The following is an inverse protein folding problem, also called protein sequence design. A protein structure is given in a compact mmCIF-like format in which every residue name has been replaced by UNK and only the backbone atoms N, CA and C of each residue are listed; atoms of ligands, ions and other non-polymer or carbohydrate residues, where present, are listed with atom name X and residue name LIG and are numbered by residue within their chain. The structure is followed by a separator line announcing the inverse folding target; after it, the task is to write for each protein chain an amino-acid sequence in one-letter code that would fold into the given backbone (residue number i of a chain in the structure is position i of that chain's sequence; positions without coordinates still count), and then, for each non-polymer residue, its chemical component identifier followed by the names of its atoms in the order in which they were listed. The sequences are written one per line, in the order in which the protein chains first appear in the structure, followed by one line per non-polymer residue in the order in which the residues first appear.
data_IF_265148024382
#
_entry.id   IF_265148024382
#
_cell.length_a   1.000
_cell.length_b   1.000
_cell.length_c   1.000
_cell.angle_alpha   90.00
_cell.angle_beta   90.00
_cell.angle_gamma   90.00
#
_symmetry.space_group_name_H-M   'P 1'
#
loop_
_entity.id
_entity.type
_entity.pdbx_description
1 polymer ?
#
# COMPACT_ATOMS: atom_id res chain seq x y z
N UNK A 1 -12.48 -7.61 -12.82
CA UNK A 1 -11.18 -6.83 -13.48
C UNK A 1 -10.70 -7.80 -12.58
N UNK A 2 -8.96 -8.58 -13.45
CA UNK A 2 -8.35 -9.49 -12.39
C UNK A 2 -6.92 -8.03 -11.64
N UNK A 3 -7.19 -7.90 -10.30
CA UNK A 3 -6.24 -7.24 -10.44
C UNK A 3 -4.98 -7.24 -10.12
N UNK A 4 -4.45 -6.82 -10.31
CA UNK A 4 -2.65 -7.15 -10.80
C UNK A 4 -2.32 -7.44 -10.08
N UNK A 5 -1.71 -8.58 -10.06
CA UNK A 5 -0.67 -9.49 -9.01
C UNK A 5 0.13 -9.10 -8.15
N UNK A 6 0.63 -7.79 -9.02
CA UNK A 6 1.76 -7.07 -8.92
C UNK A 6 1.53 -5.69 -7.92
N UNK A 7 0.27 -5.71 -7.86
CA UNK A 7 -0.05 -4.25 -6.80
C UNK A 7 -0.51 -5.12 -5.44
N UNK A 8 -0.98 -6.74 -5.16
CA UNK A 8 -1.14 -7.53 -4.16
C UNK A 8 0.23 -8.21 -3.35
N UNK A 9 1.57 -7.48 -4.11
CA UNK A 9 2.56 -8.12 -3.55
C UNK A 9 3.77 -7.26 -3.69
N UNK A 10 3.58 -6.00 -3.02
CA UNK A 10 4.55 -4.75 -3.25
C UNK A 10 6.32 -5.16 -3.03
N UNK A 11 6.10 -5.99 -1.77
CA UNK A 11 7.41 -6.69 -1.15
C UNK A 11 8.02 -7.55 -2.33
N UNK A 12 7.37 -8.17 -2.88
CA UNK A 12 7.49 -9.35 -3.38
C UNK A 12 8.13 -8.85 -5.22
N UNK A 13 6.84 -7.70 -5.60
CA UNK A 13 7.54 -7.16 -6.41
C UNK A 13 9.01 -6.00 -6.59
N UNK A 14 9.54 -5.57 -5.18
CA UNK A 14 10.31 -5.45 -4.77
C UNK A 14 11.87 -6.29 -5.53
N UNK A 15 11.54 -7.51 -4.98
CA UNK A 15 12.70 -8.36 -4.81
C UNK A 15 12.60 -8.93 -6.51
N UNK A 16 11.57 -9.16 -6.77
CA UNK A 16 11.54 -9.37 -8.61
C UNK A 16 12.42 -8.64 -9.26
N UNK A 17 11.89 -7.36 -9.02
CA UNK A 17 12.55 -5.73 -9.41
C UNK A 17 14.37 -6.19 -9.43
N UNK A 18 15.13 -6.29 -8.51
CA UNK A 18 16.41 -6.87 -8.25
C UNK A 18 17.31 -7.94 -8.97
N UNK A 19 16.00 -9.06 -8.97
CA UNK A 19 16.21 -10.51 -9.76
C UNK A 19 16.29 -10.12 -11.36
N UNK A 20 15.22 -9.41 -11.73
CA UNK A 20 15.29 -8.76 -13.15
C UNK A 20 16.45 -7.90 -13.63
N UNK A 21 16.89 -7.08 -12.58
CA UNK A 21 18.31 -6.45 -13.07
C UNK A 21 19.50 -7.80 -12.78
N UNK A 22 19.11 -8.94 -12.56
CA UNK A 22 20.46 -9.97 -12.47
C UNK A 22 20.96 -10.49 -11.03
N UNK A 23 20.16 -10.20 -9.84
CA UNK A 23 20.37 -10.06 -9.26
C UNK A 23 20.49 -11.70 -8.42
N UNK A 24 21.46 -12.29 -7.72
CA UNK A 24 21.31 -13.78 -7.48
C UNK A 24 20.43 -13.70 -5.67
N UNK A 25 19.72 -14.99 -5.45
CA UNK A 25 19.03 -14.91 -4.00
C UNK A 25 20.19 -15.04 -2.94
N UNK A 26 21.13 -15.03 -3.48
CA UNK A 26 22.56 -14.80 -2.42
C UNK A 26 22.83 -13.09 -2.20
N UNK A 27 22.76 -12.99 -3.37
CA UNK A 27 23.29 -11.32 -3.50
C UNK A 27 21.96 -10.50 -3.26
N UNK A 28 20.73 -10.91 -2.77
CA UNK A 28 19.97 -10.39 -1.82
C UNK A 28 20.17 -10.61 -0.65
N UNK A 29 20.39 -11.73 -0.07
CA UNK A 29 20.92 -12.18 1.68
C UNK A 29 22.02 -11.06 1.60
N UNK A 30 23.20 -10.97 0.87
CA UNK A 30 24.57 -10.48 1.30
C UNK A 30 24.05 -8.96 1.11
N UNK A 31 23.19 -8.45 0.36
CA UNK A 31 22.86 -7.07 -0.22
C UNK A 31 21.99 -6.14 1.55
N UNK A 32 21.31 -7.31 1.47
CA UNK A 32 20.34 -6.99 3.03
C UNK A 32 21.10 -7.14 4.21
N UNK A 33 22.30 -7.73 4.66
CA UNK A 33 23.39 -7.83 5.56
C UNK A 33 23.04 -8.85 6.17
N UNK A 34 22.09 -9.88 5.32
CA UNK A 34 21.80 -10.89 5.84
C UNK A 34 20.37 -11.23 6.84
N UNK A 35 19.72 -10.20 6.45
CA UNK A 35 18.58 -10.18 7.43
C UNK A 35 17.38 -11.09 6.90
N UNK A 36 17.76 -11.55 5.97
CA UNK A 36 16.90 -13.07 5.49
C UNK A 36 17.86 -14.05 4.92
N UNK A 37 17.31 -15.19 5.13
CA UNK A 37 18.55 -15.92 3.96
C UNK A 37 18.12 -16.20 2.26
N UNK A 38 18.95 -16.77 1.72
CA UNK A 38 18.91 -17.14 0.70
C UNK A 38 17.98 -18.03 0.31
N UNK A 39 17.07 -19.03 1.57
CA UNK A 39 16.67 -19.76 1.11
C UNK A 39 15.47 -19.04 1.82
N UNK A 40 15.19 -18.01 2.20
CA UNK A 40 13.54 -17.35 2.54
C UNK A 40 13.27 -16.53 0.97
N UNK A 41 14.12 -15.73 0.41
CA UNK A 41 14.15 -15.02 -1.08
C UNK A 41 13.60 -16.03 -1.77
N UNK A 42 13.97 -17.25 -2.06
CA UNK A 42 14.00 -18.11 -3.09
C UNK A 42 12.12 -18.59 -2.68
N UNK A 43 12.32 -19.02 -1.98
CA UNK A 43 10.68 -18.96 -1.12
C UNK A 43 9.54 -18.16 -1.32
N UNK A 44 10.05 -16.88 -1.21
CA UNK A 44 9.40 -15.71 -1.57
C UNK A 44 8.44 -15.64 -3.10
N UNK A 45 9.62 -16.08 -3.76
CA UNK A 45 9.84 -15.60 -5.14
C UNK A 45 9.02 -16.83 -6.29
N UNK A 46 9.45 -18.25 -5.48
CA UNK A 46 9.27 -19.32 -6.50
C UNK A 46 8.33 -20.34 -6.11
N UNK A 47 7.74 -20.16 -4.51
CA UNK A 47 6.79 -21.24 -3.85
C UNK A 47 6.00 -20.74 -4.58
N UNK A 48 5.25 -22.25 -4.86
CA UNK A 48 3.46 -22.51 -5.57
C UNK A 48 2.40 -21.86 -3.79
N UNK A 49 2.29 -21.74 -2.84
CA UNK A 49 2.17 -20.93 -1.57
C UNK A 49 3.05 -19.68 -1.66
N UNK A 50 2.56 -18.78 -1.88
CA UNK A 50 2.64 -17.09 -1.33
C UNK A 50 3.16 -17.05 -0.38
N UNK A 51 2.54 -17.77 0.77
CA UNK A 51 2.35 -17.63 2.43
C UNK A 51 3.28 -18.79 2.92
N UNK A 52 3.97 -19.34 2.30
CA UNK A 52 5.20 -20.24 3.02
C UNK A 52 6.29 -19.83 3.62
N UNK A 53 6.61 -18.77 3.47
CA UNK A 53 7.22 -17.69 4.19
C UNK A 53 6.63 -16.41 4.90
N UNK A 54 7.00 -16.80 6.26
CA UNK A 54 6.32 -15.46 7.08
C UNK A 54 6.93 -14.42 6.88
N UNK A 55 6.08 -13.12 7.14
CA UNK A 55 6.77 -11.61 6.94
C UNK A 55 8.00 -11.54 7.92
N UNK A 56 9.22 -10.57 7.33
CA UNK A 56 10.14 -10.41 8.11
C UNK A 56 10.20 -9.47 9.07
N UNK A 57 10.56 -10.21 10.49
CA UNK A 57 10.93 -9.47 11.52
C UNK A 57 11.07 -7.77 11.88
N UNK A 58 10.67 -6.74 12.65
CA UNK A 58 11.14 -5.71 12.52
C UNK A 58 12.39 -5.46 12.87
N UNK A 59 13.29 -6.06 13.18
CA UNK A 59 15.24 -6.15 13.07
C UNK A 59 15.63 -6.33 12.12
N UNK A 60 14.80 -6.73 11.07
CA UNK A 60 15.54 -6.96 9.47
C UNK A 60 15.11 -5.72 8.66
N UNK A 61 13.99 -4.87 9.12
CA UNK A 61 13.51 -3.44 7.90
C UNK A 61 14.69 -2.79 7.51
N UNK A 62 15.81 -2.27 8.23
CA UNK A 62 16.92 -1.46 8.18
C UNK A 62 17.60 -2.41 7.07
N UNK A 63 18.44 -3.85 7.26
CA UNK A 63 18.61 -4.36 6.02
C UNK A 63 18.03 -4.59 4.94
N UNK A 64 16.74 -4.58 4.83
CA UNK A 64 16.04 -4.47 3.54
C UNK A 64 16.10 -3.26 3.09
N UNK A 65 15.77 -2.33 3.74
CA UNK A 65 15.82 -0.91 3.14
C UNK A 65 16.70 -0.33 2.74
N UNK A 66 17.86 -1.04 2.72
CA UNK A 66 19.26 -1.02 2.31
C UNK A 66 19.32 -1.61 1.19
N UNK A 67 18.67 -2.89 0.86
CA UNK A 67 18.52 -3.59 -0.27
C UNK A 67 18.01 -3.10 -1.00
N UNK A 68 16.76 -2.31 -1.21
CA UNK A 68 15.96 -1.75 -2.06
C UNK A 68 15.94 -0.22 -2.33
N UNK A 69 17.59 0.43 -1.22
CA UNK A 69 17.89 1.71 -1.36
C UNK A 69 16.06 2.89 -1.29
N UNK A 70 15.49 1.89 -0.21
CA UNK A 70 14.10 3.11 0.10
C UNK A 70 14.45 3.23 1.70
N UNK A 71 12.92 3.85 2.41
CA UNK A 71 13.59 4.02 3.48
C UNK A 71 12.74 2.72 4.95
N UNK A 72 12.88 2.64 5.81
CA UNK A 72 12.81 2.04 6.55
C UNK A 72 10.91 1.53 6.78
N UNK A 73 10.45 2.77 6.34
CA UNK A 73 8.66 3.15 6.80
C UNK A 73 8.39 2.85 5.14
N UNK A 74 8.91 2.84 4.14
CA UNK A 74 8.58 2.09 2.67
C UNK A 74 8.69 0.26 2.98
N UNK A 75 9.84 0.26 3.63
CA UNK A 75 9.73 -1.81 3.83
C UNK A 75 8.73 -2.05 4.40
N UNK A 76 8.16 -1.07 5.96
CA UNK A 76 6.84 -1.33 6.56
C UNK A 76 5.56 -1.69 6.01
N UNK A 77 5.44 -0.33 5.50
CA UNK A 77 4.29 -0.43 4.11
C UNK A 77 4.10 -1.56 3.30
N UNK A 78 5.13 -2.20 2.81
CA UNK A 78 5.32 -2.99 2.00
C UNK A 78 4.68 -4.38 2.45
N UNK A 79 5.57 -4.52 3.44
CA UNK A 79 5.13 -5.67 4.24
C UNK A 79 3.82 -5.72 5.07
N UNK A 80 3.37 -4.33 5.80
CA UNK A 80 1.81 -4.37 5.59
C UNK A 80 1.22 -4.33 4.56
N UNK A 81 1.27 -4.00 3.73
CA UNK A 81 0.31 -4.48 2.61
C UNK A 81 0.20 -6.22 2.00
N UNK A 82 1.35 -6.74 2.15
CA UNK A 82 1.50 -7.80 1.55
C UNK A 82 1.01 -8.95 2.39
N UNK A 83 1.42 -8.85 3.44
CA UNK A 83 1.21 -9.83 5.05
C UNK A 83 0.16 -9.78 5.62
N UNK A 84 -0.45 -8.60 5.92
CA UNK A 84 -1.92 -8.07 6.61
C UNK A 84 -3.20 -7.50 5.83
N UNK A 85 -2.93 -7.74 4.43
CA UNK A 85 -3.61 -6.59 3.56
C UNK A 85 -4.05 -5.47 4.00
N UNK A 86 -3.39 -5.05 5.10
CA UNK A 86 -3.59 -3.89 4.84
C UNK A 86 -3.31 -2.65 4.23
N UNK A 87 -4.63 -2.38 3.49
CA UNK A 87 -5.18 -1.44 2.27
C UNK A 87 -4.77 -0.49 2.79
N UNK A 88 -4.18 0.50 1.88
CA UNK A 88 -3.63 2.16 2.55
C UNK A 88 -5.27 2.69 2.67
N UNK A 89 -6.08 2.36 3.20
CA UNK A 89 -7.13 3.23 3.78
C UNK A 89 -6.57 4.73 4.40
N UNK A 90 -5.32 4.96 4.41
CA UNK A 90 -4.93 5.75 4.84
C UNK A 90 -3.53 6.08 4.04
N UNK A 91 -3.02 5.54 3.44
CA UNK A 91 -1.90 5.84 2.01
C UNK A 91 -2.35 6.44 1.49
N UNK A 92 -1.59 7.76 1.59
CA UNK A 92 -1.97 9.41 0.79
C UNK A 92 -1.02 8.75 -0.38
N UNK A 93 -1.64 8.56 -1.75
CA UNK A 93 -0.90 8.20 -3.16
C UNK A 93 0.07 9.01 -3.33
N UNK A 94 0.90 7.97 -4.19
CA UNK A 94 2.13 9.06 -4.27
C UNK A 94 2.22 10.16 -4.88
N UNK A 95 1.21 10.30 -5.96
CA UNK A 95 0.79 11.42 -6.64
C UNK A 95 0.51 12.73 -5.34
N UNK A 96 -0.53 12.41 -4.35
CA UNK A 96 -0.58 13.12 -3.06
C UNK A 96 0.28 13.65 -1.96
N UNK A 97 1.30 12.79 -2.03
CA UNK A 97 2.64 12.72 -1.39
C UNK A 97 3.32 13.91 -1.04
N UNK A 98 3.35 14.15 -2.48
CA UNK A 98 4.14 15.85 -2.47
C UNK A 98 3.80 17.10 -1.74
N UNK A 99 2.46 17.35 -2.00
CA UNK A 99 1.44 17.84 -1.22
C UNK A 99 1.44 17.69 0.26
N UNK A 100 1.36 16.63 0.79
CA UNK A 100 1.13 16.37 2.27
C UNK A 100 2.30 17.24 3.25
N UNK A 101 3.42 17.56 3.03
CA UNK A 101 3.84 17.95 3.31
C UNK A 101 3.77 19.44 3.12
N UNK A 102 3.11 20.26 2.35
CA UNK A 102 2.53 21.70 2.23
C UNK A 102 1.84 22.01 2.71
N UNK A 103 0.29 20.76 2.89
CA UNK A 103 -0.78 20.76 3.55
C UNK A 103 -0.35 20.57 5.37
N UNK A 104 0.71 20.00 5.90
CA UNK A 104 1.09 19.62 7.20
C UNK A 104 1.10 21.40 7.55
N UNK A 105 1.95 22.13 6.70
CA UNK A 105 2.05 23.65 7.05
C UNK A 105 0.67 24.76 7.07
N UNK A 106 0.07 24.61 6.36
CA UNK A 106 -0.92 25.53 6.85
C UNK A 106 -1.74 25.55 7.66
N UNK A 107 -2.03 26.81 8.03
CA UNK A 107 -3.09 27.30 8.91
C UNK A 107 -4.31 26.26 8.88
N UNK A 108 -5.29 26.47 9.97
CA UNK A 108 -6.68 25.84 9.69
C UNK A 108 -7.01 26.54 8.24
N UNK A 109 -7.10 27.81 8.55
CA UNK A 109 -7.93 28.40 7.19
C UNK A 109 -7.45 28.45 6.11
N UNK A 110 -6.35 28.63 5.80
CA UNK A 110 -5.74 28.07 4.64
C UNK A 110 -5.68 26.53 3.98
N UNK A 111 -6.09 25.66 4.86
CA UNK A 111 -6.56 24.03 4.73
C UNK A 111 -7.93 24.49 4.44
N UNK A 112 -8.99 25.10 4.76
CA UNK A 112 -10.19 24.90 4.58
C UNK A 112 -10.52 26.00 2.93
N UNK A 113 -9.90 26.34 2.31
CA UNK A 113 -9.65 26.84 1.28
C UNK A 113 -8.76 26.18 0.20
N UNK A 114 -8.00 25.31 0.43
CA UNK A 114 -7.39 24.33 -0.08
C UNK A 114 -8.46 22.76 -0.70
N UNK A 115 -8.85 22.83 0.78
CA UNK A 115 -10.04 21.85 0.37
C UNK A 115 -11.32 22.27 -0.53
N UNK A 116 -11.74 23.46 0.09
CA UNK A 116 -12.73 23.81 -1.36
C UNK A 116 -12.54 23.92 -2.80
N UNK A 117 -11.36 24.51 -2.92
CA UNK A 117 -10.79 24.55 -4.46
C UNK A 117 -11.02 23.05 -4.75
N UNK A 118 -10.01 21.94 -3.67
CA UNK A 118 -9.79 20.04 -4.43
C UNK A 118 -11.48 20.56 -4.65
N UNK A 119 -12.68 20.54 -3.77
CA UNK A 119 -13.51 20.13 -3.97
C UNK A 119 -14.08 20.50 -5.34
N UNK A 120 -14.14 21.51 -5.41
CA UNK A 120 -14.81 22.22 -7.11
C UNK A 120 -14.38 21.56 -8.40
N UNK A 121 -12.53 21.23 -8.07
CA UNK A 121 -11.94 20.32 -9.09
C UNK A 121 -12.21 19.14 -9.33
N UNK A 122 -12.92 18.45 -8.44
CA UNK A 122 -13.32 16.68 -8.55
C UNK A 122 -14.56 17.09 -9.81
N UNK A 123 -14.28 16.37 -10.88
CA UNK A 123 -15.45 15.98 -11.49
C UNK A 123 -16.87 15.37 -11.20
N UNK A 124 -17.83 16.00 -11.75
CA UNK A 124 -18.92 15.36 -11.05
C UNK A 124 -18.95 13.46 -11.54
N UNK A 125 -18.82 13.20 -10.73
CA UNK A 125 -19.11 11.42 -10.64
C UNK A 125 -20.43 10.96 -11.29
N UNK A 126 -20.19 10.58 -12.59
CA UNK A 126 -21.36 9.65 -13.10
C UNK A 126 -22.42 9.53 -11.93
N UNK A 127 -23.73 9.69 -11.48
CA UNK A 127 -24.31 9.16 -10.55
C UNK A 127 -24.75 7.61 -10.64
N UNK A 128 -24.32 6.88 -11.34
CA UNK A 128 -24.70 5.34 -11.81
C UNK A 128 -24.21 4.24 -10.79
N UNK A 129 -23.48 4.54 -9.78
CA UNK A 129 -22.37 3.52 -9.24
C UNK A 129 -23.18 3.74 -7.61
N UNK A 130 -24.05 4.33 -7.08
CA UNK A 130 -24.07 4.10 -5.76
C UNK A 130 -25.68 3.96 -5.80
N UNK A 131 -26.04 2.81 -6.19
CA UNK A 131 -27.60 2.14 -5.53
C UNK A 131 -26.71 1.77 -4.13
N UNK A 132 -27.33 2.31 -3.41
CA UNK A 132 -27.32 2.04 -2.04
C UNK A 132 -28.66 1.99 -1.89
N UNK A 133 -29.15 0.45 -2.17
CA UNK A 133 -30.59 0.33 -1.58
C UNK A 133 -31.48 1.02 -0.06
N UNK A 134 -31.50 1.96 0.09
CA UNK A 134 -31.79 2.91 1.29
C UNK A 134 -33.42 2.29 0.76
N UNK A 135 -33.98 0.92 1.12
CA UNK A 135 -35.48 0.65 1.26
C UNK A 135 -35.80 1.64 2.49
N UNK A 136 -36.68 2.69 2.06
CA UNK A 136 -37.63 3.47 2.99
C UNK A 136 -38.51 2.68 3.84
N UNK A 137 -37.88 2.51 4.84
CA UNK A 137 -38.97 2.29 6.30
C UNK A 137 -40.36 2.97 6.17
N UNK A 138 -40.80 2.98 5.63
CA UNK A 138 -42.81 3.58 5.37
C UNK A 138 -42.70 3.59 7.19
N UNK A 139 -42.81 4.90 7.29
CA UNK A 139 -43.67 4.52 8.69
C UNK A 139 -45.44 4.77 8.36
N UNK A 140 -45.46 3.56 8.49
CA UNK A 140 -46.73 3.16 8.80
C UNK A 140 -47.74 4.08 9.67
N UNK A 141 -48.60 4.64 9.09
CA UNK A 141 -49.44 5.82 10.36
C UNK A 141 -50.82 4.33 10.33
N UNK A 142 -50.56 4.35 12.00
CA UNK A 142 -51.66 3.73 12.46
C UNK A 142 -52.86 5.08 13.18
N UNK A 143 -53.68 5.60 12.34
CA UNK A 143 -54.79 5.88 12.46
C UNK A 143 -55.95 5.01 13.85
N UNK A 144 -55.86 6.60 14.16
CA UNK A 144 -57.26 6.28 15.70
C UNK A 144 -57.17 5.49 16.71
#
# INVERSE_FOLDING_TARGET
MPQNLNEQRPFTAAVNALRDLGYRFQDLATGSHDARSTAWFNHLVNAADPWVVSPPPKDTWVGLARLFKTSETSVREMIAREWFDASPADAVPQRVRPLAFVLDRLSAEDLALVRSVALRLIPPMDDDVFDFGFEDAETSPLDS
#
